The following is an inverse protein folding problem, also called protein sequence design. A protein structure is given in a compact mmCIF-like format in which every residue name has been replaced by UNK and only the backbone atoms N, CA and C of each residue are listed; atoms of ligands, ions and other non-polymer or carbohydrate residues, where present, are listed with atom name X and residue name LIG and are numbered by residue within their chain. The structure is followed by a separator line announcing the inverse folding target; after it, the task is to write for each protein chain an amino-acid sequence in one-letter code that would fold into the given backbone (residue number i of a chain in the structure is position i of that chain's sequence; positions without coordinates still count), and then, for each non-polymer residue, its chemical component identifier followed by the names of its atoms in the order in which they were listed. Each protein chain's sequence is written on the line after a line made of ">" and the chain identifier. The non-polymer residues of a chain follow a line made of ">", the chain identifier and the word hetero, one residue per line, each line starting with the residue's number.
data_IF_912715887036
#
_entry.id   IF_912715887036
#
_cell.length_a   1.000
_cell.length_b   1.000
_cell.length_c   1.000
_cell.angle_alpha   90.00
_cell.angle_beta   90.00
_cell.angle_gamma   90.00
#
_symmetry.space_group_name_H-M   'P 1'
#
loop_
_entity.id
_entity.type
_entity.pdbx_description
1 polymer ?
#
# COMPACT_ATOMS: atom_id res chain seq x y z
N UNK A 1 5.30 -8.66 57.17
CA UNK A 1 5.06 -10.24 56.58
C UNK A 1 5.24 -10.74 55.42
N UNK A 2 6.18 -11.12 54.86
CA UNK A 2 7.25 -12.18 55.46
C UNK A 2 8.67 -11.48 54.29
N UNK A 3 9.66 -11.84 55.22
CA UNK A 3 11.25 -11.65 54.87
C UNK A 3 11.87 -12.79 54.59
N UNK A 4 12.70 -12.50 53.37
CA UNK A 4 13.17 -13.58 53.53
C UNK A 4 14.36 -13.25 51.94
N UNK A 5 15.57 -13.14 52.01
CA UNK A 5 16.50 -13.04 52.64
C UNK A 5 17.78 -12.76 51.67
N UNK A 6 18.51 -11.91 52.57
CA UNK A 6 20.02 -10.90 51.72
C UNK A 6 21.22 -12.17 51.44
N UNK A 7 21.55 -12.28 50.37
CA UNK A 7 23.02 -12.57 49.90
C UNK A 7 23.69 -11.67 48.63
N UNK A 8 24.20 -10.28 48.48
CA UNK A 8 25.92 -10.62 49.35
C UNK A 8 26.76 -11.36 48.58
N UNK A 9 26.90 -10.70 46.87
CA UNK A 9 28.10 -10.90 46.55
C UNK A 9 28.65 -9.65 45.97
N UNK A 10 29.23 -8.40 46.50
CA UNK A 10 29.96 -7.72 46.10
C UNK A 10 31.40 -7.93 45.95
N UNK A 11 31.95 -7.92 45.07
CA UNK A 11 33.10 -7.94 45.01
C UNK A 11 33.92 -7.82 43.82
N UNK A 12 34.67 -7.06 43.17
CA UNK A 12 36.34 -7.26 42.44
C UNK A 12 35.27 -6.94 40.81
N UNK A 13 34.95 -5.89 40.14
CA UNK A 13 34.93 -5.02 38.31
C UNK A 13 36.10 -3.99 39.21
N UNK A 14 37.19 -4.63 39.12
CA UNK A 14 38.58 -4.14 39.00
C UNK A 14 38.26 -3.35 37.54
N UNK A 15 37.88 -2.08 37.21
CA UNK A 15 38.24 -1.50 35.95
C UNK A 15 39.91 -1.05 35.69
N UNK A 16 39.86 -2.29 35.42
CA UNK A 16 41.37 -2.38 34.19
C UNK A 16 40.88 -1.97 32.80
N UNK A 17 41.04 -0.83 32.93
CA UNK A 17 41.46 -0.04 31.47
C UNK A 17 42.85 -0.24 31.39
N UNK A 18 43.24 -1.87 30.89
CA UNK A 18 44.34 -2.18 30.00
C UNK A 18 44.25 -1.53 28.79
N UNK A 19 45.01 -0.27 28.48
CA UNK A 19 45.78 -0.24 27.46
C UNK A 19 46.39 -1.25 26.92
N UNK A 20 45.06 -1.27 25.45
CA UNK A 20 45.42 -1.59 24.39
C UNK A 20 45.91 -0.88 23.41
N UNK A 21 46.72 0.56 23.87
CA UNK A 21 47.51 1.81 22.99
C UNK A 21 48.78 1.07 23.22
N UNK A 22 49.88 0.10 23.73
CA UNK A 22 50.68 0.27 23.96
C UNK A 22 51.84 -1.01 23.33
N UNK A 23 50.93 -2.00 22.44
CA UNK A 23 51.71 -3.07 21.57
C UNK A 23 51.12 -2.64 20.30
N UNK A 24 51.42 -1.31 19.98
CA UNK A 24 51.91 -0.58 18.46
C UNK A 24 53.30 -1.08 17.95
N UNK A 25 54.01 -2.12 18.59
CA UNK A 25 54.92 -2.20 18.08
C UNK A 25 54.85 -2.52 16.21
N UNK A 26 55.88 -2.94 15.46
CA UNK A 26 56.06 -2.65 14.38
C UNK A 26 55.68 -4.13 13.74
N UNK A 27 54.42 -4.67 13.80
CA UNK A 27 53.98 -6.05 13.67
C UNK A 27 53.50 -6.02 11.95
N UNK A 28 53.80 -4.67 11.11
CA UNK A 28 53.99 -4.61 9.62
C UNK A 28 54.49 -6.42 9.09
N UNK A 29 53.60 -7.09 8.85
CA UNK A 29 54.40 -8.22 8.46
C UNK A 29 54.51 -9.69 8.88
N UNK A 30 54.26 -9.57 9.94
CA UNK A 30 53.42 -10.61 10.91
C UNK A 30 52.41 -11.03 11.02
N UNK A 31 52.04 -12.57 10.02
CA UNK A 31 51.12 -12.60 9.69
C UNK A 31 50.35 -14.11 10.89
N UNK A 32 49.58 -14.09 10.94
CA UNK A 32 49.21 -15.09 12.20
C UNK A 32 48.80 -16.57 11.45
N UNK A 33 49.10 -17.19 12.32
CA UNK A 33 48.95 -18.77 11.40
C UNK A 33 47.84 -19.39 12.86
N UNK A 34 46.58 -19.51 11.96
CA UNK A 34 45.34 -20.27 12.21
C UNK A 34 44.75 -21.10 11.59
N UNK A 35 45.21 -22.17 12.39
CA UNK A 35 44.48 -23.80 12.24
C UNK A 35 43.56 -24.07 11.46
N UNK A 36 43.45 -24.78 10.25
CA UNK A 36 42.24 -25.38 9.55
C UNK A 36 41.11 -25.61 10.64
N UNK A 37 41.24 -26.69 11.64
CA UNK A 37 40.22 -26.85 12.73
C UNK A 37 39.68 -26.44 13.80
N UNK A 38 40.30 -24.70 13.33
CA UNK A 38 39.97 -23.71 14.55
C UNK A 38 38.73 -22.56 13.50
N UNK A 39 38.87 -23.35 12.22
CA UNK A 39 38.18 -22.46 11.78
C UNK A 39 36.45 -22.94 11.64
N UNK A 40 35.62 -21.97 11.85
CA UNK A 40 34.00 -22.42 11.32
C UNK A 40 33.65 -23.35 10.44
N UNK A 41 33.32 -24.59 10.56
CA UNK A 41 32.52 -25.29 9.27
C UNK A 41 32.31 -24.30 8.33
N UNK A 42 31.65 -23.23 7.96
CA UNK A 42 31.46 -22.54 6.81
C UNK A 42 32.65 -22.15 6.42
N UNK A 43 33.29 -21.63 7.41
CA UNK A 43 34.77 -20.90 7.00
C UNK A 43 35.93 -21.46 6.49
N UNK A 44 35.61 -23.07 6.96
CA UNK A 44 35.99 -24.35 6.81
C UNK A 44 36.09 -24.64 5.42
N UNK A 45 34.88 -24.93 5.30
CA UNK A 45 34.83 -25.72 3.67
C UNK A 45 34.82 -24.62 2.58
N UNK A 46 34.93 -23.49 2.86
CA UNK A 46 35.33 -22.15 2.20
C UNK A 46 36.89 -22.45 2.04
N UNK A 47 37.32 -22.33 2.85
CA UNK A 47 38.81 -22.67 2.90
C UNK A 47 39.54 -23.64 2.25
N UNK A 48 38.64 -25.40 2.30
CA UNK A 48 38.86 -26.56 1.63
C UNK A 48 38.77 -25.97 -0.21
N UNK A 49 37.57 -25.53 -0.51
CA UNK A 49 36.92 -24.88 -1.78
C UNK A 49 38.17 -24.16 -2.20
N UNK A 50 38.65 -23.41 -1.37
CA UNK A 50 39.52 -22.32 -2.06
C UNK A 50 39.00 -20.95 -2.27
N UNK A 51 37.65 -20.66 -1.62
CA UNK A 51 36.36 -19.59 -2.28
C UNK A 51 37.31 -18.41 -1.13
N UNK A 52 37.64 -18.67 0.20
CA UNK A 52 38.72 -17.77 1.47
C UNK A 52 38.94 -16.65 0.74
N UNK A 53 38.50 -15.59 1.04
CA UNK A 53 39.34 -14.28 1.05
C UNK A 53 39.66 -13.60 2.01
N UNK A 54 41.21 -12.85 1.72
CA UNK A 54 41.17 -11.86 2.99
C UNK A 54 40.85 -10.95 2.87
N UNK A 55 40.57 -10.14 3.46
CA UNK A 55 39.83 -8.55 3.03
C UNK A 55 40.83 -8.28 4.25
N UNK A 56 41.70 -6.83 3.48
CA UNK A 56 42.82 -5.84 3.93
C UNK A 56 41.55 -4.83 3.88
N UNK A 57 42.11 -3.60 4.58
CA UNK A 57 41.72 -1.66 4.57
C UNK A 57 41.05 -1.46 2.80
N UNK A 58 42.46 -2.06 2.06
CA UNK A 58 41.80 -1.69 0.75
C UNK A 58 41.75 -2.48 -0.49
N UNK A 59 41.93 -3.61 -0.19
CA UNK A 59 42.59 -4.64 -0.92
C UNK A 59 42.05 -6.15 -0.72
N UNK A 60 40.92 -6.97 -1.27
CA UNK A 60 40.76 -8.21 -0.82
C UNK A 60 41.72 -9.58 -1.88
N UNK A 61 42.21 -9.80 -1.24
CA UNK A 61 43.49 -11.13 -1.86
C UNK A 61 43.44 -12.52 -1.17
N UNK A 62 43.63 -13.69 -1.99
CA UNK A 62 43.48 -14.56 -1.29
C UNK A 62 44.51 -14.86 -0.61
N UNK A 63 43.97 -15.63 0.64
CA UNK A 63 45.39 -15.61 1.98
C UNK A 63 46.29 -16.16 1.73
N UNK A 64 47.29 -16.41 2.19
CA UNK A 64 48.39 -17.81 1.89
C UNK A 64 48.20 -18.81 3.04
N UNK A 65 48.22 -19.74 2.10
CA UNK A 65 48.01 -21.33 2.72
C UNK A 65 49.13 -21.68 2.40
N UNK A 66 49.46 -22.61 3.71
CA UNK A 66 50.94 -23.66 3.95
C UNK A 66 50.62 -24.27 2.76
N UNK A 67 51.69 -25.35 2.57
CA UNK A 67 51.91 -26.26 1.14
C UNK A 67 51.02 -27.65 1.39
N UNK A 68 50.63 -28.12 2.96
CA UNK A 68 49.88 -28.81 3.58
C UNK A 68 48.43 -28.41 3.54
N UNK A 69 48.01 -27.53 3.56
CA UNK A 69 46.52 -26.70 3.83
C UNK A 69 46.30 -26.92 5.06
N UNK A 70 46.78 -26.96 6.24
CA UNK A 70 46.60 -27.10 7.61
C UNK A 70 46.36 -25.91 8.44
N UNK A 71 47.10 -24.54 7.67
CA UNK A 71 47.53 -23.56 8.58
C UNK A 71 47.06 -22.40 7.28
N UNK A 72 46.46 -21.35 7.63
CA UNK A 72 46.55 -20.17 7.06
C UNK A 72 46.97 -19.13 7.91
N UNK A 73 47.70 -18.52 6.73
CA UNK A 73 48.63 -17.31 7.19
C UNK A 73 47.59 -16.04 6.88
N UNK A 74 47.53 -14.83 8.19
CA UNK A 74 46.62 -14.02 8.10
C UNK A 74 47.18 -12.54 8.23
N UNK A 75 46.97 -11.44 7.66
CA UNK A 75 47.24 -10.61 8.61
C UNK A 75 46.69 -10.17 9.87
N UNK A 76 47.54 -10.01 11.30
CA UNK A 76 46.55 -9.75 12.13
C UNK A 76 44.95 -8.64 11.94
N UNK A 77 45.14 -7.60 10.56
CA UNK A 77 44.51 -6.82 10.82
C UNK A 77 42.92 -6.87 9.76
N UNK A 78 43.06 -8.34 9.05
CA UNK A 78 42.36 -8.62 8.80
C UNK A 78 41.59 -9.25 8.44
N UNK A 79 40.27 -9.70 7.65
CA UNK A 79 39.13 -10.26 7.97
C UNK A 79 39.11 -12.04 6.84
N UNK A 80 38.72 -12.27 7.08
CA UNK A 80 38.04 -13.67 6.48
C UNK A 80 36.86 -13.61 5.72
N UNK A 81 36.48 -13.51 4.58
CA UNK A 81 35.40 -13.65 3.88
C UNK A 81 34.91 -15.15 3.48
N UNK A 82 34.02 -15.60 3.36
CA UNK A 82 33.24 -16.90 2.30
C UNK A 82 31.56 -16.22 2.44
N UNK A 83 31.19 -16.93 1.35
CA UNK A 83 29.74 -17.10 1.07
C UNK A 83 29.73 -18.59 0.54
N UNK A 84 28.57 -19.20 2.04
CA UNK A 84 27.66 -20.10 1.97
C UNK A 84 26.79 -20.93 1.20
N UNK A 85 26.90 -21.01 -0.32
CA UNK A 85 26.25 -21.43 -0.88
C UNK A 85 25.11 -22.51 -0.66
N UNK A 86 25.10 -23.10 0.48
CA UNK A 86 24.68 -24.22 0.68
C UNK A 86 23.78 -23.78 1.40
N UNK A 87 23.86 -22.71 2.55
CA UNK A 87 22.77 -21.74 3.05
C UNK A 87 21.68 -21.00 2.53
N UNK A 88 20.54 -21.84 1.86
CA UNK A 88 19.51 -20.55 1.18
C UNK A 88 19.42 -19.44 2.49
N UNK A 89 18.38 -18.50 2.20
CA UNK A 89 17.88 -17.71 3.05
C UNK A 89 17.50 -18.28 4.24
N UNK A 90 18.27 -18.79 5.40
CA UNK A 90 18.14 -19.02 6.62
C UNK A 90 17.38 -17.72 7.36
N UNK A 91 16.43 -18.39 8.74
CA UNK A 91 15.81 -17.52 9.55
C UNK A 91 16.19 -17.71 10.72
N UNK A 92 16.60 -16.99 11.69
CA UNK A 92 17.13 -17.06 12.95
C UNK A 92 15.95 -15.97 13.58
N UNK A 93 14.96 -16.55 14.20
CA UNK A 93 14.44 -15.23 15.17
C UNK A 93 13.48 -14.84 14.20
N UNK A 94 13.11 -15.31 13.00
CA UNK A 94 11.97 -14.53 12.42
C UNK A 94 13.03 -13.35 10.93
N UNK A 95 14.66 -13.46 11.60
CA UNK A 95 15.36 -12.37 10.61
C UNK A 95 16.09 -13.05 9.63
N UNK A 96 16.43 -12.32 8.50
CA UNK A 96 17.11 -12.92 7.51
C UNK A 96 18.27 -13.09 7.59
N UNK A 97 19.22 -14.33 7.53
CA UNK A 97 20.83 -14.50 7.87
C UNK A 97 21.43 -14.85 6.20
N UNK A 98 22.29 -13.00 6.14
CA UNK A 98 22.70 -13.40 4.60
C UNK A 98 23.65 -14.40 5.02
N UNK A 99 24.42 -15.24 3.39
CA UNK A 99 25.02 -16.00 3.48
C UNK A 99 26.33 -15.87 3.25
N UNK A 100 27.12 -14.59 3.96
CA UNK A 100 28.29 -14.36 4.12
C UNK A 100 28.42 -14.38 5.33
N UNK A 101 29.76 -15.29 5.72
CA UNK A 101 30.61 -15.60 6.90
C UNK A 101 31.78 -14.97 6.79
N UNK A 102 31.69 -13.98 7.97
CA UNK A 102 32.83 -13.07 8.12
C UNK A 102 33.81 -13.65 9.52
N UNK A 103 34.84 -14.04 9.10
CA UNK A 103 35.32 -14.61 10.12
C UNK A 103 36.24 -13.59 10.68
N UNK A 104 36.41 -13.10 12.11
CA UNK A 104 37.47 -12.29 12.46
C UNK A 104 37.98 -12.92 13.26
N UNK A 105 39.72 -12.34 13.60
CA UNK A 105 40.59 -13.09 13.94
C UNK A 105 40.63 -12.30 15.42
N UNK A 106 40.70 -12.65 16.69
CA UNK A 106 40.81 -12.12 17.60
C UNK A 106 41.81 -13.24 18.82
N UNK A 107 42.89 -12.00 19.21
CA UNK A 107 43.57 -12.74 20.22
C UNK A 107 43.40 -12.46 21.86
N UNK A 108 42.23 -13.29 22.01
CA UNK A 108 41.95 -12.90 23.30
C UNK A 108 43.30 -12.86 24.29
N UNK A 109 43.37 -11.78 25.65
CA UNK A 109 44.42 -11.74 26.57
C UNK A 109 44.36 -13.34 27.18
N UNK A 110 45.67 -14.23 27.46
CA UNK A 110 45.90 -15.32 27.86
C UNK A 110 45.37 -16.67 26.97
N UNK A 111 44.62 -16.20 25.68
CA UNK A 111 44.51 -17.50 24.96
C UNK A 111 46.06 -17.83 24.79
N UNK A 112 46.01 -19.29 24.28
CA UNK A 112 47.00 -20.00 23.72
C UNK A 112 46.79 -20.10 22.38
N UNK A 113 46.04 -19.55 21.50
CA UNK A 113 45.65 -20.06 19.95
C UNK A 113 44.47 -18.99 19.76
N UNK A 114 44.41 -18.29 18.64
CA UNK A 114 43.71 -16.81 18.23
C UNK A 114 42.38 -17.89 18.18
N UNK A 115 41.31 -16.88 17.86
CA UNK A 115 40.00 -17.42 18.34
C UNK A 115 39.16 -16.58 16.54
N UNK A 116 38.69 -17.54 15.75
CA UNK A 116 37.97 -17.06 14.91
C UNK A 116 36.55 -16.39 15.11
N UNK A 117 36.10 -15.24 15.50
CA UNK A 117 34.31 -15.23 15.38
C UNK A 117 34.04 -15.50 14.09
N UNK A 118 33.16 -16.15 13.92
CA UNK A 118 32.12 -15.99 12.97
C UNK A 118 31.47 -15.13 12.69
N UNK A 119 30.91 -14.31 12.31
CA UNK A 119 29.73 -13.05 11.92
C UNK A 119 29.20 -13.57 10.52
N UNK A 120 27.54 -12.99 11.15
CA UNK A 120 26.81 -13.16 9.69
C UNK A 120 25.90 -11.87 9.95
N UNK A 121 25.85 -11.56 8.65
CA UNK A 121 25.18 -10.28 8.29
C UNK A 121 23.60 -10.37 8.67
N UNK A 122 22.69 -10.13 9.23
CA UNK A 122 21.02 -10.33 9.70
C UNK A 122 20.78 -8.71 9.69
N UNK A 123 19.52 -9.10 8.37
CA UNK A 123 18.59 -8.42 7.64
C UNK A 123 17.03 -8.91 8.26
N UNK A 124 16.66 -7.33 8.94
CA UNK A 124 15.27 -7.54 9.67
C UNK A 124 14.53 -6.10 8.75
N UNK A 125 13.33 -6.91 8.22
CA UNK A 125 12.88 -6.13 7.19
C UNK A 125 11.16 -5.79 7.75
N UNK A 126 10.94 -4.46 7.89
CA UNK A 126 9.57 -3.78 7.91
C UNK A 126 8.64 -4.73 7.29
N UNK A 127 8.83 -5.90 6.67
CA UNK A 127 8.30 -6.64 5.65
C UNK A 127 7.53 -6.07 4.16
N UNK A 128 7.31 -5.31 4.36
CA UNK A 128 6.41 -4.74 2.69
C UNK A 128 6.80 -3.52 2.81
N UNK A 129 7.38 -2.48 1.74
CA UNK A 129 6.82 -1.47 0.81
C UNK A 129 5.32 -0.99 1.34
N UNK A 130 5.38 0.11 2.11
CA UNK A 130 3.81 0.77 1.99
C UNK A 130 3.82 2.00 1.81
N UNK A 131 2.81 2.71 1.23
CA UNK A 131 2.78 3.75 0.85
C UNK A 131 2.12 5.22 1.76
N UNK A 132 3.59 5.85 1.25
CA UNK A 132 4.00 6.53 2.27
C UNK A 132 4.54 8.22 1.58
N UNK A 133 3.64 9.50 1.43
CA UNK A 133 4.19 10.72 0.47
C UNK A 133 4.02 10.43 -0.75
N UNK A 134 3.05 9.86 -1.56
CA UNK A 134 3.40 9.78 -2.80
C UNK A 134 4.12 8.81 -3.15
N UNK A 135 5.18 8.14 -2.49
CA UNK A 135 6.23 7.22 -2.69
C UNK A 135 5.76 5.36 -1.50
N UNK A 136 6.38 4.42 -2.02
CA UNK A 136 6.80 3.84 -1.08
C UNK A 136 7.49 3.07 -0.42
N UNK A 137 7.74 2.75 0.90
CA UNK A 137 8.43 2.92 1.90
C UNK A 137 8.93 1.46 2.61
N UNK A 138 10.28 1.24 3.04
CA UNK A 138 10.32 0.01 4.02
C UNK A 138 11.44 0.45 4.69
N UNK A 139 11.55 -0.14 5.70
CA UNK A 139 12.87 -0.16 6.50
C UNK A 139 13.69 -1.86 6.44
N UNK A 140 14.79 -1.84 6.25
CA UNK A 140 15.76 -2.45 6.63
C UNK A 140 16.52 -2.38 7.87
N UNK A 141 16.58 -3.07 8.85
CA UNK A 141 17.68 -2.45 10.14
C UNK A 141 18.66 -3.99 9.54
N UNK A 142 19.62 -3.72 9.54
CA UNK A 142 20.75 -4.82 9.42
C UNK A 142 22.02 -4.33 10.13
N UNK A 143 22.25 -5.80 10.63
CA UNK A 143 23.38 -5.92 11.83
C UNK A 143 24.28 -6.77 11.84
N UNK A 144 25.08 -6.97 12.72
CA UNK A 144 26.03 -8.15 12.84
C UNK A 144 26.37 -9.10 13.99
N UNK A 145 26.05 -9.94 13.95
CA UNK A 145 25.79 -10.82 14.83
C UNK A 145 26.96 -11.81 15.24
N UNK A 146 27.16 -12.68 16.15
CA UNK A 146 28.68 -13.67 15.72
C UNK A 146 27.57 -14.78 16.31
N UNK A 147 27.49 -15.67 15.23
CA UNK A 147 27.25 -17.22 16.02
C UNK A 147 26.98 -17.59 17.35
N UNK A 148 28.10 -17.83 18.06
CA UNK A 148 28.14 -18.33 19.24
C UNK A 148 28.19 -17.40 20.53
N UNK A 149 28.51 -15.86 20.46
CA UNK A 149 28.39 -15.18 21.29
C UNK A 149 27.87 -13.81 21.37
N UNK A 150 27.08 -13.33 22.25
CA UNK A 150 26.37 -12.10 22.44
C UNK A 150 27.50 -10.70 22.86
N UNK A 151 28.85 -11.02 22.86
CA UNK A 151 29.36 -9.83 23.43
C UNK A 151 29.79 -8.64 22.32
N UNK A 152 29.76 -7.37 22.89
CA UNK A 152 29.76 -6.22 22.20
C UNK A 152 31.67 -6.26 21.66
N UNK A 153 31.92 -6.67 20.33
CA UNK A 153 33.32 -6.90 20.00
C UNK A 153 33.47 -5.80 18.44
N UNK A 154 34.92 -4.99 19.38
CA UNK A 154 34.80 -3.92 18.14
C UNK A 154 36.00 -4.81 17.33
N UNK A 155 35.94 -4.24 15.63
CA UNK A 155 36.49 -5.20 14.53
C UNK A 155 37.52 -4.41 14.44
N UNK A 156 38.55 -5.17 13.67
CA UNK A 156 39.88 -4.92 13.22
C UNK A 156 39.53 -3.83 12.57
N UNK A 157 38.80 -3.85 11.47
CA UNK A 157 38.66 -3.29 10.14
C UNK A 157 36.91 -2.90 9.82
N UNK A 158 36.53 -1.81 10.13
CA UNK A 158 35.12 -1.48 9.57
C UNK A 158 34.73 -2.73 8.31
N UNK A 159 33.54 -3.05 8.45
CA UNK A 159 32.85 -4.00 7.74
C UNK A 159 31.95 -3.11 7.01
N UNK A 160 31.53 -3.19 5.07
CA UNK A 160 31.16 -1.83 4.76
C UNK A 160 30.14 -2.89 3.70
N UNK A 161 28.80 -2.42 4.03
CA UNK A 161 27.45 -3.55 3.16
C UNK A 161 26.66 -2.27 2.20
N UNK A 162 26.99 -2.18 0.96
CA UNK A 162 25.77 -1.30 0.20
C UNK A 162 24.50 -2.04 -0.37
N UNK A 163 23.49 -1.27 0.08
CA UNK A 163 22.10 -1.36 -0.17
C UNK A 163 21.65 -0.62 -1.38
N UNK A 164 21.23 -1.77 -2.38
CA UNK A 164 20.60 -1.02 -3.52
C UNK A 164 18.87 -1.48 -3.76
N UNK A 165 18.08 -0.71 -3.98
CA UNK A 165 16.37 -1.08 -4.33
C UNK A 165 16.18 -0.42 -5.59
N UNK A 166 16.20 -1.55 -6.62
CA UNK A 166 15.31 -1.43 -7.49
C UNK A 166 14.04 -0.16 -8.29
N UNK A 167 14.76 0.50 -8.89
CA UNK A 167 14.06 1.59 -9.21
C UNK A 167 13.58 2.45 -8.12
N UNK A 168 14.25 2.70 -6.89
CA UNK A 168 14.48 3.48 -5.99
C UNK A 168 15.27 3.91 -5.52
N UNK A 169 15.68 4.93 -4.10
CA UNK A 169 16.47 4.84 -3.22
C UNK A 169 16.40 4.18 -2.33
N UNK A 170 17.88 4.18 -1.21
CA UNK A 170 18.46 3.34 0.39
C UNK A 170 18.96 4.32 0.44
N UNK A 171 18.79 5.07 1.70
CA UNK A 171 19.36 6.04 2.80
C UNK A 171 19.51 5.39 4.34
N UNK A 172 20.33 4.96 4.49
CA UNK A 172 21.75 5.40 4.35
C UNK A 172 22.02 3.97 3.02
N UNK A 173 22.49 4.02 1.87
CA UNK A 173 22.71 3.70 0.85
C UNK A 173 23.70 2.57 0.87
N UNK A 174 25.13 2.94 2.00
CA UNK A 174 26.28 2.14 2.27
C UNK A 174 26.37 2.16 4.17
N UNK A 175 26.48 1.52 4.35
CA UNK A 175 26.75 0.70 6.01
C UNK A 175 27.75 -0.04 6.64
N UNK A 176 28.45 1.12 7.73
CA UNK A 176 29.75 0.44 7.84
C UNK A 176 29.37 0.30 9.58
N UNK A 177 30.16 -0.79 10.05
CA UNK A 177 29.79 -1.85 11.25
C UNK A 177 31.47 -1.96 11.79
N UNK A 178 31.41 -0.87 12.77
CA UNK A 178 32.83 -1.08 13.75
C UNK A 178 32.96 -1.76 14.63
N UNK A 179 31.47 -2.37 15.10
CA UNK A 179 31.78 -3.35 16.32
C UNK A 179 30.45 -3.95 16.15
N UNK A 180 30.53 -5.44 16.83
CA UNK A 180 29.40 -6.32 16.85
C UNK A 180 28.34 -5.67 17.63
N UNK A 181 27.04 -6.20 17.38
CA UNK A 181 25.66 -5.41 18.27
C UNK A 181 25.17 -4.27 17.71
N UNK A 182 26.38 -3.21 16.76
CA UNK A 182 25.46 -2.35 15.90
C UNK A 182 24.20 -3.02 14.95
N UNK A 183 23.47 -2.22 15.09
CA UNK A 183 22.47 -2.30 14.05
C UNK A 183 22.42 -0.66 13.51
N UNK A 184 21.99 -0.74 11.89
CA UNK A 184 21.94 -0.07 11.45
C UNK A 184 20.25 0.34 10.41
N UNK A 185 19.65 1.30 10.30
CA UNK A 185 18.29 1.06 9.68
C UNK A 185 18.33 1.98 8.08
N UNK A 186 18.37 1.15 7.24
CA UNK A 186 17.84 1.75 6.10
C UNK A 186 16.32 1.93 5.56
N UNK A 187 16.05 3.32 5.35
CA UNK A 187 14.83 3.61 4.26
C UNK A 187 15.06 3.39 3.30
N UNK A 188 14.22 2.56 2.86
CA UNK A 188 13.88 2.24 1.28
C UNK A 188 12.84 3.31 0.65
N UNK A 189 12.91 3.60 -0.13
CA UNK A 189 11.87 4.78 -0.85
C UNK A 189 11.90 4.47 -2.65
N UNK A 190 10.37 3.94 -3.11
CA UNK A 190 10.52 3.91 -4.45
C UNK A 190 8.79 4.34 -4.91
N UNK A 191 9.23 5.19 -5.88
CA UNK A 191 8.16 6.25 -6.46
C UNK A 191 6.87 5.62 -7.16
N UNK A 192 7.38 4.75 -7.42
CA UNK A 192 6.02 3.88 -8.18
C UNK A 192 6.17 2.50 -7.55
N UNK A 193 4.35 2.11 -7.59
CA UNK A 193 3.79 1.07 -6.87
C UNK A 193 4.53 -0.64 -7.89
N UNK A 194 5.03 -1.33 -7.53
CA UNK A 194 5.40 -2.50 -7.83
C UNK A 194 4.83 -3.48 -7.22
N UNK A 195 4.65 -4.93 -7.91
CA UNK A 195 3.76 -5.97 -6.92
C UNK A 195 5.06 -6.71 -5.78
N UNK A 196 6.44 -6.51 -6.27
CA UNK A 196 7.67 -7.27 -5.79
C UNK A 196 8.73 -6.28 -5.72
N UNK A 197 9.47 -6.06 -4.98
CA UNK A 197 10.77 -5.08 -5.59
C UNK A 197 12.04 -5.79 -4.56
N UNK A 198 13.17 -6.04 -5.50
CA UNK A 198 14.26 -6.56 -5.79
C UNK A 198 15.50 -5.17 -4.82
N UNK A 199 15.29 -5.46 -3.33
CA UNK A 199 16.54 -4.96 -2.70
C UNK A 199 17.71 -5.63 -2.96
N UNK A 200 18.87 -5.45 -3.34
CA UNK A 200 20.22 -6.06 -3.29
C UNK A 200 21.17 -5.70 -1.91
N UNK A 201 21.87 -6.25 -1.28
CA UNK A 201 22.88 -6.20 -0.31
C UNK A 201 24.15 -6.77 -0.74
N UNK A 202 24.94 -5.66 -1.20
CA UNK A 202 26.66 -5.80 -1.69
C UNK A 202 27.48 -6.28 -0.43
N UNK A 203 28.75 -6.39 -0.69
CA UNK A 203 29.67 -6.15 0.25
C UNK A 203 30.70 -5.34 -0.28
N UNK A 204 30.47 -4.54 -0.47
CA UNK A 204 31.15 -3.57 -1.61
C UNK A 204 32.62 -3.95 -2.40
N UNK A 205 33.11 -4.02 -0.82
CA UNK A 205 34.73 -4.44 -1.11
C UNK A 205 35.32 -5.84 -1.25
N UNK A 206 34.10 -6.60 -1.94
CA UNK A 206 34.34 -8.13 -1.82
C UNK A 206 33.83 -8.51 -3.40
N UNK A 207 34.72 -8.86 -4.41
CA UNK A 207 34.00 -9.80 -5.55
C UNK A 207 33.49 -10.77 -5.18
N UNK A 208 32.11 -10.74 -4.37
CA UNK A 208 31.36 -11.68 -3.76
C UNK A 208 29.38 -11.50 -4.95
N UNK A 209 29.24 -12.58 -4.92
CA UNK A 209 28.04 -12.29 -6.05
C UNK A 209 26.99 -11.35 -4.77
N UNK A 210 26.03 -10.19 -4.96
CA UNK A 210 25.38 -9.95 -4.51
C UNK A 210 24.39 -10.58 -3.92
N UNK A 211 23.61 -10.61 -2.66
CA UNK A 211 22.37 -11.08 -1.97
C UNK A 211 21.64 -10.24 -2.45
N UNK A 212 20.14 -10.92 -2.84
CA UNK A 212 18.90 -10.18 -3.49
C UNK A 212 17.60 -11.07 -2.76
N UNK A 213 17.28 -9.77 -1.95
CA UNK A 213 16.07 -9.67 -0.82
C UNK A 213 14.90 -9.14 -2.07
N UNK A 214 13.82 -10.07 -1.85
CA UNK A 214 12.42 -9.54 -2.53
C UNK A 214 11.55 -9.11 -1.57
N UNK A 215 11.16 -7.92 -1.86
CA UNK A 215 10.30 -7.44 -0.83
C UNK A 215 8.66 -6.93 -1.57
N UNK A 216 7.42 -7.51 -1.31
CA UNK A 216 6.33 -7.26 -1.68
C UNK A 216 5.60 -5.97 -1.38
N UNK A 217 5.13 -5.25 -2.25
CA UNK A 217 4.10 -4.50 -1.65
C UNK A 217 2.73 -4.43 -1.84
N UNK A 218 2.70 -3.67 -0.13
CA UNK A 218 1.25 -3.90 0.81
C UNK A 218 0.30 -2.43 -0.28
N UNK A 219 -0.48 -2.90 -0.91
CA UNK A 219 -1.04 -1.24 -1.74
C UNK A 219 -2.49 -1.64 -0.49
N UNK A 220 -3.05 -0.39 0.12
CA UNK A 220 -4.34 -0.08 0.36
C UNK A 220 -5.40 -1.30 -0.10
N UNK A 221 -6.69 -1.12 0.73
CA UNK A 221 -8.03 -1.41 -0.07
C UNK A 221 -8.77 -0.97 -0.02
N UNK A 222 -9.73 -0.70 -1.28
CA UNK A 222 -11.39 0.25 -1.35
C UNK A 222 -11.65 -1.01 -1.76
N UNK A 223 -13.14 -0.48 -0.62
CA UNK A 223 -14.55 -0.98 -0.90
C UNK A 223 -15.18 -0.45 -1.40
N UNK A 224 -16.07 -0.51 -2.13
CA UNK A 224 -17.55 -0.23 -2.74
C UNK A 224 -18.49 -0.89 -2.76
N UNK A 225 -19.54 0.37 -2.01
CA UNK A 225 -20.93 -0.46 -2.02
C UNK A 225 -21.91 0.52 -2.14
N UNK A 226 -22.99 0.42 -2.99
CA UNK A 226 -24.13 1.45 -3.54
C UNK A 226 -25.68 0.67 -2.60
N UNK A 227 -26.60 1.50 -2.22
CA UNK A 227 -27.51 1.64 -1.91
C UNK A 227 -28.43 2.84 -2.06
N UNK A 228 -29.82 2.44 -3.03
CA UNK A 228 -30.17 0.71 -3.14
C UNK A 228 -29.22 0.48 -4.46
N UNK A 229 -29.14 -0.83 -4.65
CA UNK A 229 -28.63 -1.79 -5.80
C UNK A 229 -29.42 -1.00 -7.21
N UNK A 230 -30.65 -0.96 -6.85
CA UNK A 230 -31.55 -0.54 -8.08
C UNK A 230 -32.40 1.02 -7.86
N UNK A 231 -32.67 1.44 -8.86
CA UNK A 231 -32.79 3.08 -8.77
C UNK A 231 -33.61 3.04 -9.85
N UNK A 232 -34.55 4.36 -10.39
CA UNK A 232 -35.47 4.77 -11.62
C UNK A 232 -34.78 5.40 -12.41
N UNK A 233 -34.47 5.13 -13.52
CA UNK A 233 -33.31 5.42 -14.60
C UNK A 233 -33.90 7.14 -15.11
N UNK A 234 -33.25 7.88 -16.06
CA UNK A 234 -33.41 8.42 -16.93
C UNK A 234 -33.53 9.69 -15.85
N UNK A 235 -32.55 9.88 -14.91
CA UNK A 235 -32.63 10.91 -13.62
C UNK A 235 -33.37 10.86 -12.74
N UNK A 236 -34.56 10.00 -12.75
CA UNK A 236 -35.34 10.21 -11.63
C UNK A 236 -34.49 9.53 -9.65
N UNK A 237 -33.90 8.26 -10.48
CA UNK A 237 -33.67 7.88 -9.16
C UNK A 237 -31.95 8.21 -8.93
N UNK A 238 -31.86 8.13 -7.50
CA UNK A 238 -30.46 8.14 -6.60
C UNK A 238 -30.01 7.16 -5.86
N UNK A 239 -28.65 6.86 -6.06
CA UNK A 239 -28.10 5.72 -5.20
C UNK A 239 -27.07 6.15 -4.26
N UNK A 240 -26.79 6.04 -3.04
CA UNK A 240 -25.88 6.27 -2.02
C UNK A 240 -24.38 5.64 -2.22
N UNK A 241 -23.53 5.88 -2.75
CA UNK A 241 -22.51 4.78 -3.08
C UNK A 241 -21.43 5.33 -1.53
N UNK A 242 -21.41 4.41 -1.04
CA UNK A 242 -20.35 4.32 0.13
C UNK A 242 -19.15 3.94 0.19
N UNK A 243 -18.08 4.05 0.22
CA UNK A 243 -16.99 4.16 -0.18
C UNK A 243 -15.86 3.78 1.81
N UNK A 244 -15.29 2.66 1.36
CA UNK A 244 -14.17 2.31 2.66
C UNK A 244 -13.06 2.10 2.26
N UNK A 245 -12.35 2.22 3.24
CA UNK A 245 -10.86 1.97 2.83
C UNK A 245 -10.25 1.62 4.20
N UNK A 246 -9.15 0.84 3.88
CA UNK A 246 -8.11 0.22 5.01
C UNK A 246 -7.37 0.76 5.29
N UNK A 247 -6.51 0.62 6.47
CA UNK A 247 -5.58 1.21 7.18
C UNK A 247 -4.66 1.82 6.23
N UNK A 248 -4.44 1.11 5.48
CA UNK A 248 -3.27 1.61 4.42
C UNK A 248 -3.44 2.92 3.50
N UNK A 249 -4.65 3.01 3.60
CA UNK A 249 -5.04 4.30 2.80
C UNK A 249 -5.42 5.92 3.93
N UNK A 250 -4.25 6.88 3.65
CA UNK A 250 -4.65 7.80 4.15
C UNK A 250 -6.09 8.13 4.52
N UNK A 251 -6.24 8.80 6.22
CA UNK A 251 -7.81 9.68 6.03
C UNK A 251 -7.29 10.43 5.53
N UNK A 252 -8.35 11.69 4.63
CA UNK A 252 -8.59 12.61 4.39
C UNK A 252 -8.28 12.78 3.12
N UNK A 253 -7.96 11.73 2.19
CA UNK A 253 -7.81 11.07 1.00
C UNK A 253 -8.89 11.51 0.06
N UNK A 254 -8.58 12.08 -1.02
CA UNK A 254 -9.44 12.40 -1.54
C UNK A 254 -9.58 11.07 -2.69
N UNK A 255 -11.00 10.54 -3.40
CA UNK A 255 -11.20 9.05 -3.60
C UNK A 255 -11.63 9.56 -5.48
N UNK A 256 -10.82 9.26 -6.29
CA UNK A 256 -11.67 10.11 -7.33
C UNK A 256 -12.50 8.74 -7.99
N UNK A 257 -13.75 8.97 -7.83
CA UNK A 257 -14.39 7.92 -8.54
C UNK A 257 -15.08 8.47 -9.98
N UNK A 258 -15.28 7.00 -10.84
CA UNK A 258 -15.72 7.20 -12.11
C UNK A 258 -16.97 6.05 -12.45
N UNK A 259 -18.13 6.71 -13.10
CA UNK A 259 -19.31 5.55 -13.61
C UNK A 259 -19.35 5.60 -15.10
N UNK A 260 -19.80 4.43 -15.36
CA UNK A 260 -20.11 4.30 -17.04
C UNK A 260 -21.31 5.13 -17.61
N UNK A 261 -22.34 5.40 -16.66
CA UNK A 261 -23.31 5.80 -16.75
C UNK A 261 -23.59 6.57 -15.47
N UNK A 262 -24.40 7.86 -15.44
CA UNK A 262 -25.44 8.57 -14.59
C UNK A 262 -24.25 9.43 -14.11
N UNK A 263 -24.77 10.56 -12.95
CA UNK A 263 -23.80 11.52 -12.00
C UNK A 263 -23.64 11.19 -10.85
N UNK A 264 -22.11 11.39 -10.94
CA UNK A 264 -21.45 10.91 -9.89
C UNK A 264 -21.30 12.67 -8.69
N UNK A 265 -21.82 12.84 -7.66
CA UNK A 265 -21.76 13.95 -6.86
C UNK A 265 -21.60 13.35 -5.38
N UNK A 266 -19.90 13.92 -4.68
CA UNK A 266 -18.84 14.49 -5.36
C UNK A 266 -18.33 13.51 -6.46
N UNK A 267 -17.96 13.73 -7.30
CA UNK A 267 -16.57 12.94 -8.06
C UNK A 267 -15.48 12.53 -7.35
N UNK A 268 -15.00 13.17 -6.15
CA UNK A 268 -14.16 13.56 -5.40
C UNK A 268 -14.51 13.31 -4.13
N UNK A 269 -14.63 12.25 -3.58
CA UNK A 269 -15.30 12.28 -2.20
C UNK A 269 -13.78 12.08 -1.08
N UNK A 270 -13.81 13.31 -0.24
CA UNK A 270 -12.74 13.03 0.60
C UNK A 270 -12.83 11.99 2.18
N UNK A 271 -12.45 10.70 2.39
CA UNK A 271 -12.07 10.52 3.24
C UNK A 271 -11.95 10.96 4.56
N UNK A 272 -13.14 10.35 5.81
CA UNK A 272 -13.29 11.14 7.00
C UNK A 272 -11.46 9.96 7.55
N UNK A 273 -11.71 10.41 9.05
CA UNK A 273 -11.08 9.45 10.15
C UNK A 273 -11.25 8.52 10.37
N UNK A 274 -12.68 7.83 10.41
CA UNK A 274 -12.79 6.25 10.12
C UNK A 274 -12.27 6.04 8.73
N UNK A 275 -11.94 6.51 7.89
CA UNK A 275 -11.52 5.85 6.55
C UNK A 275 -13.07 5.87 5.41
N UNK A 276 -14.02 6.15 5.78
CA UNK A 276 -15.50 6.07 5.25
C UNK A 276 -15.68 7.41 4.60
N UNK A 277 -16.15 7.06 3.46
CA UNK A 277 -16.61 8.71 2.51
C UNK A 277 -18.26 8.10 1.73
N UNK A 278 -18.65 9.38 1.01
CA UNK A 278 -20.02 8.92 0.49
C UNK A 278 -20.39 9.93 -0.54
N UNK A 279 -20.82 9.44 -1.51
CA UNK A 279 -21.18 10.23 -2.91
C UNK A 279 -22.35 9.72 -3.55
N UNK A 280 -23.28 10.46 -3.86
CA UNK A 280 -24.30 10.17 -4.71
C UNK A 280 -24.45 10.35 -6.16
N UNK A 281 -24.93 9.02 -6.89
CA UNK A 281 -24.96 8.21 -7.95
C UNK A 281 -26.57 8.83 -8.23
N UNK A 282 -26.37 10.25 -9.28
CA UNK A 282 -28.21 9.79 -10.30
C UNK A 282 -27.90 9.24 -11.80
N UNK A 283 -28.91 8.47 -11.91
CA UNK A 283 -29.16 7.67 -13.24
C UNK A 283 -29.24 8.78 -14.73
N UNK A 284 -28.81 8.04 -15.28
CA UNK A 284 -28.79 9.07 -17.08
C UNK A 284 -29.29 8.06 -17.94
N UNK A 285 -30.01 7.16 -17.60
CA UNK A 285 -30.52 6.12 -18.73
C UNK A 285 -31.28 4.80 -17.95
N UNK A 286 -31.01 3.83 -18.99
CA UNK A 286 -31.09 2.69 -18.02
C UNK A 286 -30.17 1.42 -18.35
N UNK A 287 -30.57 0.42 -17.64
CA UNK A 287 -29.44 -0.68 -17.70
C UNK A 287 -28.75 -1.17 -16.47
N UNK A 288 -27.61 -1.20 -16.54
CA UNK A 288 -26.44 -1.90 -15.28
C UNK A 288 -25.50 -0.36 -15.74
N UNK A 289 -25.00 0.32 -14.36
CA UNK A 289 -23.96 0.85 -14.32
C UNK A 289 -22.92 0.35 -13.47
N UNK A 290 -21.77 0.64 -13.79
CA UNK A 290 -20.86 0.30 -12.90
C UNK A 290 -19.73 1.62 -12.35
N UNK A 291 -19.82 1.80 -11.44
CA UNK A 291 -19.13 2.59 -10.31
C UNK A 291 -17.45 1.95 -10.08
N UNK A 292 -16.91 2.53 -10.46
CA UNK A 292 -15.23 2.43 -9.83
C UNK A 292 -14.76 3.20 -9.32
N UNK A 293 -14.06 3.40 -8.54
CA UNK A 293 -12.52 3.59 -7.68
C UNK A 293 -11.45 3.51 -8.35
N UNK A 294 -11.28 4.27 -9.42
CA UNK A 294 -9.36 4.23 -10.02
C UNK A 294 -8.71 4.63 -8.86
N UNK A 295 -7.41 4.20 -8.65
CA UNK A 295 -6.71 4.28 -7.75
C UNK A 295 -5.33 4.41 -8.62
N UNK A 296 -4.64 5.53 -7.43
CA UNK A 296 -3.62 6.39 -8.17
C UNK A 296 -2.07 5.18 -7.97
N UNK A 297 -2.29 4.32 -7.44
CA UNK A 297 -1.23 3.72 -7.51
C UNK A 297 -1.42 1.95 -7.97
N UNK A 298 -2.46 1.76 -8.94
CA UNK A 298 -2.54 0.61 -9.44
C UNK A 298 -2.84 0.12 -10.63
N UNK A 299 -2.97 -1.09 -11.05
CA UNK A 299 -3.61 -2.10 -12.22
C UNK A 299 -3.49 -2.85 -11.94
N UNK A 300 -4.54 -3.85 -11.90
CA UNK A 300 -6.07 -3.88 -12.05
C UNK A 300 -6.58 -4.67 -11.17
N UNK A 301 -7.28 -3.46 -9.78
CA UNK A 301 -7.83 -4.11 -8.66
C UNK A 301 -8.86 -3.14 -7.92
N UNK A 302 -9.26 -2.17 -9.29
CA UNK A 302 -10.11 -0.97 -8.93
C UNK A 302 -11.25 -1.53 -8.09
N UNK A 303 -12.07 -1.22 -7.07
CA UNK A 303 -12.49 -1.16 -6.04
C UNK A 303 -14.15 -1.01 -6.95
N UNK A 304 -14.84 -1.72 -7.57
CA UNK A 304 -16.32 -1.63 -8.28
C UNK A 304 -17.54 -2.21 -7.21
N UNK A 305 -18.40 -1.12 -7.79
CA UNK A 305 -19.85 -1.61 -7.46
C UNK A 305 -20.94 -1.64 -8.65
N UNK A 306 -22.10 -2.40 -8.85
CA UNK A 306 -23.28 -2.46 -10.15
C UNK A 306 -24.67 -1.71 -9.75
N UNK A 307 -24.87 -0.93 -9.90
CA UNK A 307 -26.38 -0.42 -9.87
C UNK A 307 -27.46 -0.85 -10.85
N UNK A 308 -28.34 -1.10 -10.93
CA UNK A 308 -29.49 -1.32 -12.44
C UNK A 308 -30.13 0.11 -12.34
N UNK A 309 -30.39 0.64 -13.51
CA UNK A 309 -30.87 1.54 -13.35
C UNK A 309 -32.39 1.01 -13.87
N UNK A 310 -33.74 1.10 -13.60
CA UNK A 310 -34.65 0.31 -14.00
C UNK A 310 -36.26 1.19 -14.95
N UNK A 311 -36.44 0.68 -15.99
CA UNK A 311 -37.65 1.88 -16.86
C UNK A 311 -38.37 2.48 -15.35
N UNK A 312 -38.80 3.58 -15.09
CA UNK A 312 -40.08 4.35 -14.16
C UNK A 312 -41.29 3.77 -14.97
N UNK A 313 -41.88 2.67 -15.30
CA UNK A 313 -42.94 2.44 -15.88
C UNK A 313 -44.44 2.87 -14.94
N UNK A 314 -44.13 2.83 -13.81
CA UNK A 314 -45.37 3.39 -12.47
C UNK A 314 -45.54 4.54 -12.34
N UNK A 315 -44.09 5.09 -12.77
CA UNK A 315 -44.01 6.80 -12.77
C UNK A 315 -45.40 7.36 -14.36
N UNK A 316 -44.69 6.37 -15.04
CA UNK A 316 -45.29 6.80 -16.75
C UNK A 316 -46.75 6.72 -16.51
N UNK A 317 -47.52 5.46 -15.60
CA UNK A 317 -48.67 5.40 -15.91
C UNK A 317 -49.65 6.28 -15.31
N UNK A 318 -48.90 6.35 -13.60
CA UNK A 318 -49.27 7.73 -12.92
C UNK A 318 -49.69 9.04 -13.98
N UNK A 319 -48.16 9.23 -14.22
CA UNK A 319 -48.73 10.53 -14.92
C UNK A 319 -49.54 10.63 -15.92
N UNK A 320 -49.71 9.46 -16.82
CA UNK A 320 -50.71 9.50 -18.21
C UNK A 320 -51.97 9.15 -17.39
N UNK A 321 -52.56 8.77 -16.50
CA UNK A 321 -53.80 8.93 -15.61
C UNK A 321 -53.70 10.16 -14.48
N UNK A 322 -52.92 10.68 -14.66
CA UNK A 322 -52.94 12.34 -13.99
C UNK A 322 -53.69 13.15 -15.44
N UNK A 323 -52.94 12.90 -16.55
CA UNK A 323 -53.04 14.22 -17.23
C UNK A 323 -54.41 13.50 -18.40
N UNK A 324 -54.70 12.33 -17.88
CA UNK A 324 -55.96 12.04 -18.63
C UNK A 324 -57.12 12.45 -17.88
N UNK A 325 -57.30 12.44 -16.33
CA UNK A 325 -57.71 13.72 -15.32
C UNK A 325 -57.84 14.77 -15.40
N UNK A 326 -57.00 15.51 -16.01
CA UNK A 326 -57.16 16.84 -16.15
C UNK A 326 -57.55 17.55 -16.94
N UNK A 327 -57.72 16.70 -18.13
CA UNK A 327 -57.90 16.85 -19.33
C UNK A 327 -59.47 16.53 -19.55
N UNK A 328 -59.58 15.70 -18.80
CA UNK A 328 -61.44 15.32 -18.92
C UNK A 328 -62.01 16.64 -17.74
N UNK A 329 -61.38 16.73 -16.55
CA UNK A 329 -62.05 17.81 -15.67
C UNK A 329 -62.30 19.19 -16.32
N UNK A 330 -61.54 19.34 -17.08
CA UNK A 330 -61.35 20.91 -18.53
C UNK A 330 -62.48 20.46 -19.18
N UNK A 331 -62.60 19.38 -19.79
CA UNK A 331 -63.57 19.21 -20.63
C UNK A 331 -65.01 19.18 -20.13
N UNK A 332 -65.11 18.65 -19.38
CA UNK A 332 -66.27 18.68 -18.44
C UNK A 332 -66.94 20.23 -17.91
N UNK A 333 -65.91 21.20 -17.63
CA UNK A 333 -66.49 22.46 -17.57
C UNK A 333 -66.03 23.53 -18.49
N UNK A 334 -65.47 23.32 -19.84
CA UNK A 334 -65.98 23.74 -21.18
C UNK A 334 -67.40 23.47 -21.54
N UNK A 335 -67.84 21.93 -21.22
CA UNK A 335 -69.26 21.38 -21.90
C UNK A 335 -69.00 21.79 -23.27
N UNK A 336 -67.96 21.36 -23.91
CA UNK A 336 -67.39 21.32 -25.70
C UNK A 336 -67.44 20.02 -26.24
N UNK A 337 -68.45 19.13 -26.96
CA UNK A 337 -68.51 17.41 -26.58
C UNK A 337 -67.86 17.08 -27.51
N UNK A 338 -67.35 18.60 -28.96
CA UNK A 338 -67.29 18.16 -30.39
C UNK A 338 -65.96 18.01 -30.58
N UNK A 339 -65.38 17.96 -29.28
CA UNK A 339 -63.95 17.93 -29.56
C UNK A 339 -63.07 17.10 -28.16
N UNK A 340 -63.95 15.88 -27.65
CA UNK A 340 -63.10 15.52 -26.51
C UNK A 340 -62.00 14.86 -26.58
N UNK A 341 -61.73 14.07 -27.58
CA UNK A 341 -60.83 13.16 -28.05
C UNK A 341 -59.54 13.97 -27.92
N UNK A 342 -59.82 15.27 -28.57
CA UNK A 342 -58.24 15.46 -29.12
C UNK A 342 -58.04 16.72 -27.57
N UNK A 343 -58.97 16.51 -27.20
CA UNK A 343 -58.51 17.68 -25.69
C UNK A 343 -58.13 16.84 -24.64
N UNK A 344 -58.38 15.34 -24.55
CA UNK A 344 -57.59 14.16 -24.07
C UNK A 344 -56.17 14.56 -23.85
N UNK A 345 -56.11 13.81 -25.67
CA UNK A 345 -55.02 13.43 -26.36
C UNK A 345 -53.59 14.45 -25.63
N UNK A 346 -53.84 16.10 -26.02
CA UNK A 346 -53.26 16.87 -25.63
C UNK A 346 -52.97 17.53 -24.25
N UNK A 347 -53.99 17.11 -23.47
CA UNK A 347 -53.86 17.21 -22.31
C UNK A 347 -52.87 15.96 -20.97
N UNK A 348 -53.30 14.80 -21.52
CA UNK A 348 -52.31 13.97 -21.60
C UNK A 348 -50.86 13.67 -21.61
N UNK A 349 -50.76 14.95 -23.34
CA UNK A 349 -49.11 14.92 -23.88
C UNK A 349 -48.54 15.86 -22.59
N UNK A 350 -49.26 16.89 -22.62
CA UNK A 350 -49.01 17.95 -21.79
C UNK A 350 -48.91 17.55 -20.22
N UNK A 351 -49.45 17.14 -19.61
CA UNK A 351 -49.19 16.40 -18.39
C UNK A 351 -48.08 15.25 -18.41
N UNK A 352 -47.99 14.93 -19.37
CA UNK A 352 -47.00 13.56 -19.33
C UNK A 352 -45.27 14.81 -18.78
N UNK A 353 -45.42 15.65 -20.32
CA UNK A 353 -44.13 16.39 -20.63
C UNK A 353 -44.46 17.06 -18.81
N UNK A 354 -45.15 18.05 -18.44
CA UNK A 354 -44.84 18.59 -17.50
C UNK A 354 -44.47 17.84 -15.81
N UNK A 355 -44.85 16.34 -15.75
CA UNK A 355 -44.29 15.28 -14.99
C UNK A 355 -42.82 14.74 -15.34
N UNK A 356 -42.83 14.82 -16.51
CA UNK A 356 -41.04 15.10 -16.84
C UNK A 356 -40.30 16.21 -17.05
N UNK A 357 -40.68 17.71 -16.75
CA UNK A 357 -40.24 18.66 -16.67
C UNK A 357 -39.77 18.75 -15.34
N UNK A 358 -40.78 18.42 -13.91
CA UNK A 358 -40.95 18.41 -12.79
C UNK A 358 -39.59 17.56 -12.28
N UNK A 359 -39.68 15.75 -12.68
CA UNK A 359 -38.44 15.18 -12.75
C UNK A 359 -37.49 15.32 -12.69
N UNK A 360 -36.99 15.89 -14.09
CA UNK A 360 -35.71 16.95 -14.13
C UNK A 360 -35.30 17.34 -13.19
N UNK A 361 -36.49 18.28 -11.99
CA UNK A 361 -35.40 18.74 -11.79
C UNK A 361 -35.39 20.46 -11.62
N UNK A 362 -36.51 20.69 -12.50
CA UNK A 362 -37.29 22.18 -12.50
C UNK A 362 -37.71 22.14 -11.81
N UNK A 363 -37.54 22.88 -10.95
CA UNK A 363 -37.91 23.56 -9.26
C UNK A 363 -39.52 24.47 -10.15
N UNK A 364 -40.44 23.88 -10.23
CA UNK A 364 -41.27 24.68 -10.90
C UNK A 364 -42.57 24.61 -9.37
N UNK A 365 -42.13 23.55 -8.32
CA UNK A 365 -42.42 23.80 -7.09
C UNK A 365 -41.09 23.49 -6.00
N UNK A 366 -41.21 24.48 -4.85
CA UNK A 366 -40.44 24.11 -3.88
C UNK A 366 -40.22 23.07 -3.30
N UNK A 367 -40.75 21.93 -3.58
CA UNK A 367 -41.32 20.59 -2.85
C UNK A 367 -40.31 19.59 -3.08
N UNK A 368 -40.02 19.01 -1.79
CA UNK A 368 -38.90 18.03 -1.66
C UNK A 368 -39.79 16.95 -1.16
N UNK A 369 -40.07 15.94 -2.15
CA UNK A 369 -40.59 14.67 -2.39
C UNK A 369 -39.67 13.58 -2.29
N UNK A 370 -40.20 12.12 -0.80
CA UNK A 370 -39.74 10.76 -0.99
C UNK A 370 -39.56 10.01 -2.04
N UNK A 371 -39.57 9.30 -2.44
CA UNK A 371 -39.10 8.40 -3.54
C UNK A 371 -40.69 7.54 -3.47
N UNK A 372 -41.17 7.47 -2.63
CA UNK A 372 -42.56 6.82 -2.24
C UNK A 372 -43.77 7.69 -2.58
N UNK A 373 -43.99 9.13 -2.73
CA UNK A 373 -43.97 10.13 -2.86
C UNK A 373 -44.50 10.50 -4.49
N UNK A 374 -43.48 10.05 -5.30
CA UNK A 374 -42.98 10.19 -6.88
C UNK A 374 -43.92 10.34 -7.83
N UNK A 375 -45.07 8.87 -7.51
CA UNK A 375 -45.86 8.98 -8.48
C UNK A 375 -46.82 9.45 -8.21
N UNK A 376 -47.63 9.76 -7.16
CA UNK A 376 -48.76 10.60 -6.37
C UNK A 376 -48.35 11.87 -7.00
N UNK A 377 -47.31 12.36 -6.84
CA UNK A 377 -46.35 14.01 -7.45
C UNK A 377 -46.87 13.55 -8.69
N UNK A 378 -46.16 13.13 -9.82
CA UNK A 378 -46.32 12.43 -10.84
C UNK A 378 -47.34 12.77 -11.65
N UNK A 379 -48.98 11.71 -11.01
CA UNK A 379 -49.82 12.01 -11.36
C UNK A 379 -50.88 13.43 -10.62
N UNK A 380 -50.32 14.18 -10.05
CA UNK A 380 -50.93 15.29 -9.35
C UNK A 380 -50.10 16.63 -10.42
N UNK A 381 -49.02 16.69 -10.53
CA UNK A 381 -48.39 17.28 -11.48
C UNK A 381 -48.82 17.75 -13.04
N UNK A 382 -48.86 16.25 -13.39
CA UNK A 382 -49.69 15.77 -14.71
C UNK A 382 -51.16 16.28 -14.67
N UNK A 383 -51.97 16.11 -13.87
CA UNK A 383 -53.23 16.32 -13.75
C UNK A 383 -53.13 18.51 -13.55
N UNK A 384 -52.39 18.90 -13.07
CA UNK A 384 -52.57 20.46 -13.16
C UNK A 384 -52.09 20.73 -14.25
N UNK A 385 -51.09 20.42 -14.74
CA UNK A 385 -51.18 21.07 -16.52
C UNK A 385 -51.66 20.51 -17.59
N UNK A 386 -52.38 19.29 -17.24
CA UNK A 386 -53.82 18.62 -18.49
C UNK A 386 -54.78 19.43 -18.21
N UNK A 387 -54.79 20.09 -17.25
CA UNK A 387 -56.27 20.99 -17.02
C UNK A 387 -55.84 22.42 -17.46
N UNK A 388 -54.52 22.94 -16.86
CA UNK A 388 -54.08 24.19 -17.02
C UNK A 388 -53.46 24.51 -18.83
N UNK A 389 -52.83 23.96 -19.41
CA UNK A 389 -52.61 23.80 -20.85
C UNK A 389 -53.22 24.09 -22.07
N UNK A 390 -54.27 24.07 -22.11
CA UNK A 390 -54.99 24.86 -23.38
C UNK A 390 -55.94 25.66 -23.13
N UNK A 391 -55.62 26.55 -21.66
CA UNK A 391 -55.91 27.97 -21.95
C UNK A 391 -55.24 28.96 -22.62
N UNK A 392 -53.78 28.19 -22.99
CA UNK A 392 -52.75 29.20 -23.19
C UNK A 392 -52.89 29.09 -24.94
N UNK A 393 -53.78 27.52 -25.76
CA UNK A 393 -52.73 27.45 -26.81
C UNK A 393 -54.70 27.53 -27.42
N UNK A 394 -55.34 28.76 -27.40
CA UNK A 394 -56.61 28.82 -28.33
C UNK A 394 -55.85 29.71 -29.18
N UNK A 395 -55.28 28.83 -30.50
CA UNK A 395 -54.73 29.97 -31.29
C UNK A 395 -55.52 30.74 -31.91
N UNK A 396 -55.09 32.19 -32.38
CA UNK A 396 -55.78 33.62 -32.44
C UNK A 396 -56.39 33.15 -33.59
N UNK A 397 -57.85 32.89 -33.16
CA UNK A 397 -58.90 32.29 -33.89
C UNK A 397 -59.14 33.77 -34.49
N UNK A 398 -58.72 33.65 -35.93
CA UNK A 398 -58.51 34.54 -37.19
C UNK A 398 -60.30 35.43 -37.02
N UNK A 399 -60.52 36.36 -36.59
CA UNK A 399 -61.63 37.56 -36.21
C UNK A 399 -62.34 36.77 -37.45
N UNK A 400 -63.65 36.32 -37.63
CA UNK A 400 -64.73 35.91 -38.49
C UNK A 400 -64.98 37.59 -39.71
N UNK A 401 -64.84 37.29 -40.67
CA UNK A 401 -65.07 37.82 -41.61
C UNK A 401 -66.94 38.54 -41.96
#
# INVERSE_FOLDING_TARGET
>A
MSTIAKKSIVRGIVTLVITSALFAGDLAGQRIAVRRDALDPALRRAFDAGHLRELRRETSTTPSVDADRTTLRIDPRAMLIARDETVGSARLDGELLLPFHIGVVTDPPGAAEPVVLDLRPKVASSGAFVPANGAFRAELIVSLVATDSGADVALPSPVELTVVVEGGEAKPNVLKFESLGQAQTVSLTIPTARDDVTVTVDLSRLDATPFQLVLSTRRGKLTLSATPKEILGYGLGTATILIEADELVPANSAIGLEADSGTLDPLRPTLDDQRGATATLRSDGLGACIVRAPRWDEPPGSASTTIVFTPPIVFFVFALLGGVLGSALRVFRLRKQRAWGRAIAVGTLAGLLGAILWALGLRVLTLDFTPATSEFAAFGISALVGLGFGTFWQPFAKPAR
#
